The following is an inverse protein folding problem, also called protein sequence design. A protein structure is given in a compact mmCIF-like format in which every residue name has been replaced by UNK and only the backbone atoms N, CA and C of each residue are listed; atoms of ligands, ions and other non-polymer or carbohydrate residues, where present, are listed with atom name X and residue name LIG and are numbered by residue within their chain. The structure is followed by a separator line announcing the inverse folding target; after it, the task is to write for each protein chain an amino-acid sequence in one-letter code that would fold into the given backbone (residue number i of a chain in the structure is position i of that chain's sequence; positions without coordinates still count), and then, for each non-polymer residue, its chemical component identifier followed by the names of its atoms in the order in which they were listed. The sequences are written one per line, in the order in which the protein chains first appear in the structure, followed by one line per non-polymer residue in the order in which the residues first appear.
data_IF_257743776573
#
_entry.id   IF_257743776573
#
_cell.length_a   1.000
_cell.length_b   1.000
_cell.length_c   1.000
_cell.angle_alpha   90.00
_cell.angle_beta   90.00
_cell.angle_gamma   90.00
#
_symmetry.space_group_name_H-M   'P 1'
#
loop_
_entity.id
_entity.type
_entity.pdbx_description
1 polymer ?
#
# COMPACT_ATOMS: atom_id res chain seq x y z
N UNK A 1 -15.64 -26.01 8.68
CA UNK A 1 -14.41 -25.67 7.14
C UNK A 1 -13.37 -25.45 8.79
N UNK A 2 -12.66 -25.95 8.70
CA UNK A 2 -11.38 -25.80 9.32
C UNK A 2 -10.65 -24.44 9.45
N UNK A 3 -10.39 -23.63 9.92
CA UNK A 3 -9.84 -22.45 10.05
C UNK A 3 -7.96 -22.68 10.56
N UNK A 4 -7.57 -21.83 9.18
CA UNK A 4 -6.25 -22.54 9.13
C UNK A 4 -5.20 -21.68 9.47
N UNK A 5 -5.71 -20.28 9.39
CA UNK A 5 -4.83 -18.91 9.60
C UNK A 5 -6.08 -18.19 10.49
N UNK A 6 -5.70 -17.41 11.46
CA UNK A 6 -6.51 -16.39 11.87
C UNK A 6 -5.61 -14.88 12.38
N UNK A 7 -6.01 -13.69 11.83
CA UNK A 7 -5.72 -12.43 11.98
C UNK A 7 -6.51 -11.83 12.65
N UNK A 8 -6.36 -10.83 14.09
CA UNK A 8 -7.25 -9.98 14.24
C UNK A 8 -6.61 -8.76 14.75
N UNK A 9 -6.84 -7.79 14.70
CA UNK A 9 -6.44 -6.55 15.20
C UNK A 9 -7.07 -5.18 14.92
N UNK A 10 -7.10 -4.50 15.82
CA UNK A 10 -7.67 -2.60 15.59
C UNK A 10 -6.75 -1.67 14.23
N UNK A 11 -7.45 -1.33 13.79
CA UNK A 11 -6.33 -0.63 12.90
C UNK A 11 -5.85 0.38 13.40
N UNK A 12 -4.80 0.47 13.54
CA UNK A 12 -3.93 1.46 14.33
C UNK A 12 -3.50 2.57 12.99
N UNK A 13 -3.33 4.08 13.35
CA UNK A 13 -2.80 5.26 12.55
C UNK A 13 -1.20 4.48 11.97
N UNK A 14 -0.45 4.05 12.63
CA UNK A 14 0.96 3.29 12.20
C UNK A 14 0.72 2.27 11.05
N UNK A 15 -0.44 1.22 11.16
CA UNK A 15 -0.63 0.74 9.83
C UNK A 15 -1.60 1.22 8.73
N UNK A 16 -1.90 2.58 9.19
CA UNK A 16 -2.42 3.04 7.75
C UNK A 16 -1.79 3.81 7.30
N UNK A 17 -0.83 4.09 8.48
CA UNK A 17 0.20 5.18 7.35
C UNK A 17 1.83 3.91 6.60
N UNK A 18 1.99 3.26 7.34
CA UNK A 18 3.08 2.35 6.69
C UNK A 18 2.20 1.75 5.49
N UNK A 19 0.74 1.47 4.91
CA UNK A 19 -0.05 1.43 4.17
C UNK A 19 -0.04 1.88 2.91
N UNK A 20 -0.20 3.28 3.39
CA UNK A 20 -0.46 4.21 2.44
C UNK A 20 0.91 4.87 2.05
N UNK A 21 2.14 4.37 2.66
CA UNK A 21 3.50 4.99 2.07
C UNK A 21 3.88 4.13 1.38
N UNK A 22 3.23 2.48 1.36
CA UNK A 22 3.99 1.73 0.71
C UNK A 22 3.07 1.58 -1.20
N UNK A 23 1.48 1.63 -0.55
CA UNK A 23 0.73 1.57 -1.70
C UNK A 23 0.61 3.15 -2.50
N UNK A 24 0.91 4.03 -2.68
CA UNK A 24 0.71 5.17 -2.83
C UNK A 24 1.96 5.53 -3.13
N UNK A 25 2.58 6.06 -2.26
CA UNK A 25 4.54 6.64 -2.79
C UNK A 25 5.22 5.81 -3.48
N UNK A 26 5.43 4.61 -3.26
CA UNK A 26 6.08 3.65 -4.06
C UNK A 26 5.04 2.61 -4.99
N UNK A 27 4.02 3.43 -5.60
CA UNK A 27 3.39 2.54 -6.94
C UNK A 27 4.24 3.54 -8.02
N UNK A 28 3.80 2.34 -9.38
CA UNK A 28 4.70 3.08 -10.50
C UNK A 28 4.29 4.33 -10.73
N UNK A 29 3.14 4.89 -10.69
CA UNK A 29 2.65 6.46 -11.38
C UNK A 29 3.68 7.51 -10.34
N UNK A 30 3.62 7.55 -8.92
CA UNK A 30 4.63 8.21 -8.53
C UNK A 30 6.32 8.06 -8.88
N UNK A 31 6.58 6.63 -8.82
CA UNK A 31 7.62 6.25 -9.09
C UNK A 31 8.14 7.19 -10.53
N UNK A 32 7.66 7.10 -11.70
CA UNK A 32 7.29 7.73 -12.92
C UNK A 32 7.62 9.19 -12.76
N UNK A 33 6.47 9.76 -11.97
CA UNK A 33 6.64 11.23 -12.00
C UNK A 33 8.28 11.35 -10.98
N UNK A 34 8.46 11.11 -10.33
CA UNK A 34 9.93 11.74 -9.09
C UNK A 34 10.96 11.03 -10.55
N UNK A 35 11.08 10.16 -11.39
CA UNK A 35 12.40 9.67 -12.58
C UNK A 35 11.66 11.16 -13.65
N UNK A 36 10.84 11.51 -13.82
CA UNK A 36 10.43 12.90 -14.72
C UNK A 36 11.00 14.23 -13.88
N UNK A 37 10.91 14.05 -12.91
CA UNK A 37 11.25 15.36 -12.32
C UNK A 37 12.68 15.73 -12.07
N UNK A 38 13.20 13.90 -11.92
CA UNK A 38 14.64 13.99 -11.72
C UNK A 38 15.51 14.35 -12.94
N UNK A 39 14.91 13.98 -14.32
CA UNK A 39 15.25 13.96 -15.41
C UNK A 39 15.45 15.91 -15.76
N UNK A 40 14.13 16.20 -15.46
CA UNK A 40 14.32 17.49 -15.81
C UNK A 40 14.98 18.82 -14.70
N UNK A 41 15.42 18.28 -13.25
CA UNK A 41 16.54 19.07 -12.73
C UNK A 41 17.66 18.98 -13.68
N UNK A 42 18.51 17.19 -13.88
CA UNK A 42 19.74 17.16 -14.60
C UNK A 42 19.48 18.06 -15.74
N UNK A 43 18.55 18.03 -16.44
CA UNK A 43 18.53 18.86 -17.79
C UNK A 43 19.11 20.30 -18.14
N UNK A 44 18.24 20.66 -16.51
CA UNK A 44 18.18 21.80 -16.24
C UNK A 44 19.41 22.30 -16.08
N UNK A 45 20.41 21.37 -15.52
CA UNK A 45 22.16 21.81 -15.27
C UNK A 45 22.87 21.68 -16.23
N UNK A 46 22.50 20.47 -16.78
CA UNK A 46 23.16 20.12 -18.82
C UNK A 46 23.57 21.42 -19.37
N UNK A 47 21.65 21.97 -19.86
CA UNK A 47 21.79 23.61 -19.93
C UNK A 47 22.50 24.25 -19.25
N UNK A 48 22.53 24.81 -18.34
CA UNK A 48 23.52 25.61 -17.57
C UNK A 48 24.92 25.50 -18.12
N UNK A 49 25.32 24.27 -18.17
CA UNK A 49 26.61 23.88 -18.14
C UNK A 49 26.82 24.20 -19.53
N UNK A 50 26.54 24.29 -20.55
CA UNK A 50 26.29 24.43 -22.02
C UNK A 50 26.23 25.54 -22.00
N UNK A 51 25.24 26.53 -21.87
CA UNK A 51 25.09 28.07 -22.60
C UNK A 51 25.10 28.92 -21.31
N UNK A 52 25.44 28.54 -19.76
CA UNK A 52 25.63 29.65 -18.74
C UNK A 52 24.08 30.03 -18.46
N UNK A 53 23.14 29.77 -18.83
CA UNK A 53 21.68 29.98 -18.89
C UNK A 53 20.93 29.17 -17.83
N UNK A 54 20.73 28.80 -16.92
CA UNK A 54 19.56 28.47 -15.63
C UNK A 54 18.55 28.09 -16.56
N UNK A 55 17.42 26.85 -16.62
CA UNK A 55 16.14 27.35 -16.93
C UNK A 55 15.22 26.88 -15.76
N UNK A 56 14.91 28.42 -15.67
CA UNK A 56 14.45 28.55 -13.89
C UNK A 56 12.81 28.10 -13.86
N UNK A 57 11.94 28.35 -15.33
CA UNK A 57 10.70 27.95 -15.92
C UNK A 57 10.50 26.43 -15.68
N UNK A 58 11.73 25.65 -16.05
CA UNK A 58 11.87 24.11 -15.77
C UNK A 58 11.47 24.02 -14.24
N UNK A 59 12.53 24.31 -13.91
CA UNK A 59 12.85 23.67 -12.19
C UNK A 59 11.71 24.50 -11.31
N UNK A 60 11.04 25.76 -11.80
CA UNK A 60 9.70 26.51 -10.93
C UNK A 60 8.54 25.38 -11.28
N UNK A 61 8.52 24.45 -12.47
CA UNK A 61 7.25 24.48 -12.86
C UNK A 61 7.63 22.46 -12.18
N UNK A 62 8.93 21.55 -11.95
CA UNK A 62 8.86 20.59 -11.25
C UNK A 62 8.85 20.60 -9.71
N UNK A 63 8.81 22.09 -8.99
CA UNK A 63 8.71 21.81 -7.57
C UNK A 63 7.59 22.08 -7.60
N UNK A 64 6.53 22.95 -8.62
CA UNK A 64 5.22 23.31 -8.24
C UNK A 64 4.22 21.95 -8.79
N UNK A 65 4.92 20.97 -9.45
CA UNK A 65 4.32 19.76 -9.22
C UNK A 65 4.68 18.75 -8.43
N UNK A 66 5.75 19.18 -8.02
CA UNK A 66 6.13 18.52 -6.22
C UNK A 66 5.58 18.55 -5.09
N UNK A 67 5.22 19.88 -4.93
CA UNK A 67 4.47 20.60 -3.98
C UNK A 67 3.76 19.81 -4.18
N UNK A 68 2.63 19.95 -5.00
CA UNK A 68 1.30 19.67 -5.29
C UNK A 68 0.58 18.05 -5.42
N UNK A 69 1.90 17.47 -5.30
CA UNK A 69 1.63 16.00 -5.30
C UNK A 69 1.76 15.35 -3.68
N UNK A 70 2.82 15.97 -3.16
CA UNK A 70 2.53 15.98 -1.67
C UNK A 70 1.86 16.49 -0.98
N UNK A 71 1.36 17.83 -1.05
CA UNK A 71 -0.03 18.21 -0.81
C UNK A 71 -0.90 17.36 -0.57
N UNK A 72 -1.24 16.69 -1.90
CA UNK A 72 -2.88 16.14 -2.08
C UNK A 72 -2.34 14.62 -1.50
N UNK A 73 -1.00 14.11 -1.53
CA UNK A 73 -0.79 12.91 -0.34
C UNK A 73 -1.07 13.40 0.94
N UNK A 74 -0.55 14.38 1.71
CA UNK A 74 -0.92 14.82 3.15
C UNK A 74 -2.36 14.91 3.41
N UNK A 75 -3.01 15.82 2.52
CA UNK A 75 -4.73 15.91 2.44
C UNK A 75 -5.08 14.19 2.76
N UNK A 76 -4.81 13.60 1.66
CA UNK A 76 -5.69 11.95 1.59
C UNK A 76 -4.99 10.99 3.31
N UNK A 77 -4.18 11.18 3.57
CA UNK A 77 -3.38 10.47 4.52
C UNK A 77 -4.00 10.96 6.02
N UNK A 78 -4.27 12.35 5.86
CA UNK A 78 -4.93 13.34 6.81
C UNK A 78 -6.33 13.09 7.26
N UNK A 79 -7.24 12.65 6.24
CA UNK A 79 -8.40 12.39 5.78
C UNK A 79 -8.93 10.89 6.46
N UNK A 80 -7.93 10.05 6.07
CA UNK A 80 -7.53 8.53 6.13
C UNK A 80 -7.52 8.14 7.31
N UNK A 81 -6.37 8.87 8.00
CA UNK A 81 -6.26 8.89 9.41
C UNK A 81 -7.80 9.39 10.49
N UNK A 82 -8.34 10.43 9.87
CA UNK A 82 -9.75 11.07 10.51
C UNK A 82 -10.15 9.98 11.08
N UNK A 83 -10.76 9.17 9.29
CA UNK A 83 -11.82 8.65 9.38
C UNK A 83 -11.56 7.27 10.28
N UNK A 84 -10.53 6.64 10.08
CA UNK A 84 -9.93 5.40 11.08
C UNK A 84 -10.54 5.60 12.30
N UNK A 85 -10.06 7.22 13.11
CA UNK A 85 -9.55 7.49 14.51
C UNK A 85 -11.37 7.27 14.95
N UNK A 86 -12.20 8.24 14.09
CA UNK A 86 -13.86 8.22 14.45
C UNK A 86 -14.23 6.40 14.40
N UNK A 87 -13.94 5.66 13.53
CA UNK A 87 -14.17 4.18 13.47
C UNK A 87 -13.99 3.43 14.27
N UNK A 88 -12.90 3.34 14.65
CA UNK A 88 -12.26 2.29 15.47
C UNK A 88 -11.92 0.86 15.01
N UNK A 89 -12.02 0.89 14.00
CA UNK A 89 -12.36 -0.20 12.74
C UNK A 89 -11.56 -1.63 13.35
N UNK A 90 -12.18 -2.86 13.98
CA UNK A 90 -11.61 -3.92 14.45
C UNK A 90 -11.85 -4.83 13.34
N UNK A 91 -10.96 -5.63 12.64
CA UNK A 91 -10.64 -6.53 11.58
C UNK A 91 -10.31 -8.00 11.96
N UNK A 92 -11.47 -8.53 11.47
CA UNK A 92 -11.04 -10.04 12.07
C UNK A 92 -10.81 -11.06 10.48
N UNK A 93 -9.93 -11.72 10.58
CA UNK A 93 -9.75 -12.48 9.40
C UNK A 93 -9.32 -14.14 9.80
N UNK A 94 -9.99 -14.72 8.73
CA UNK A 94 -9.93 -16.04 8.72
C UNK A 94 -9.77 -16.80 7.48
N UNK A 95 -8.89 -17.38 7.39
CA UNK A 95 -8.63 -18.16 6.34
C UNK A 95 -8.41 -19.72 6.18
N UNK A 96 -9.18 -20.25 5.50
CA UNK A 96 -9.72 -21.43 5.59
C UNK A 96 -8.70 -22.06 3.78
N UNK A 97 -8.82 -23.27 3.77
CA UNK A 97 -9.06 -24.20 2.25
C UNK A 97 -9.34 -23.40 0.76
N UNK A 98 -10.51 -23.16 0.83
CA UNK A 98 -10.71 -22.41 -0.07
C UNK A 98 -11.15 -20.62 0.12
N UNK A 99 -11.02 -20.53 0.98
CA UNK A 99 -11.48 -18.49 0.85
C UNK A 99 -10.89 -18.09 1.85
N UNK A 100 -10.13 -16.80 1.87
CA UNK A 100 -10.33 -15.97 3.28
C UNK A 100 -11.46 -15.17 3.62
N UNK A 101 -11.93 -15.05 4.93
CA UNK A 101 -13.27 -14.55 5.47
C UNK A 101 -12.66 -12.88 6.13
N UNK A 102 -13.26 -12.26 5.50
CA UNK A 102 -12.81 -10.63 6.40
C UNK A 102 -14.14 -10.47 7.08
N UNK A 103 -14.09 -10.16 8.41
CA UNK A 103 -14.86 -9.24 8.87
C UNK A 103 -14.01 -7.91 9.45
N UNK A 104 -15.72 -7.03 9.48
CA UNK A 104 -15.09 -5.32 9.64
C UNK A 104 -16.34 -4.56 10.50
N UNK A 105 -16.66 -5.10 12.03
CA UNK A 105 -17.64 -4.34 12.44
C UNK A 105 -19.16 -5.59 11.82
N UNK A 106 -19.73 -4.92 11.25
CA UNK A 106 -21.08 -5.25 10.62
C UNK A 106 -20.86 -5.90 9.18
N UNK A 107 -19.70 -5.61 8.89
CA UNK A 107 -19.78 -6.23 7.17
C UNK A 107 -18.66 -7.55 7.15
N UNK A 108 -19.07 -8.63 6.39
CA UNK A 108 -18.63 -9.35 6.12
C UNK A 108 -18.23 -9.74 4.66
N UNK A 109 -16.75 -10.19 4.12
CA UNK A 109 -16.90 -10.58 2.96
C UNK A 109 -15.79 -11.57 2.88
N UNK A 110 -16.26 -12.55 1.78
CA UNK A 110 -15.49 -13.84 1.20
C UNK A 110 -15.04 -13.41 0.25
N UNK A 111 -13.64 -13.75 0.28
CA UNK A 111 -12.37 -13.29 -0.97
C UNK A 111 -11.83 -15.24 -1.48
N UNK A 112 -12.53 -15.47 -2.73
CA UNK A 112 -11.74 -16.41 -3.26
C UNK A 112 -10.29 -16.53 -3.28
N UNK A 113 -9.81 -17.64 -2.90
CA UNK A 113 -7.90 -17.22 -3.49
C UNK A 113 -7.78 -16.89 -4.89
N UNK A 114 -8.57 -17.34 -6.05
CA UNK A 114 -8.79 -16.77 -7.43
C UNK A 114 -8.63 -15.21 -7.62
N UNK A 115 -9.75 -14.82 -7.09
CA UNK A 115 -9.77 -13.38 -6.44
C UNK A 115 -8.66 -12.09 -6.50
N UNK A 116 -7.89 -12.87 -6.05
CA UNK A 116 -6.32 -12.30 -5.39
C UNK A 116 -5.27 -12.30 -6.35
N UNK A 117 -4.95 -10.80 -7.23
CA UNK A 117 -4.37 -10.20 -7.85
C UNK A 117 -3.01 -10.24 -7.36
N UNK A 118 -2.36 -10.32 -6.61
CA UNK A 118 -1.10 -9.98 -5.82
C UNK A 118 -1.20 -9.66 -4.34
N UNK A 119 -0.21 -10.35 -4.08
CA UNK A 119 0.31 -10.16 -2.41
C UNK A 119 1.67 -9.48 -2.11
N UNK A 120 1.52 -8.21 -2.09
CA UNK A 120 2.90 -7.57 -1.19
C UNK A 120 3.05 -7.36 0.56
N UNK A 121 4.15 -8.10 0.40
CA UNK A 121 4.38 -7.50 2.21
C UNK A 121 5.34 -6.28 2.49
N UNK A 122 5.78 -6.60 3.61
CA UNK A 122 6.55 -4.47 4.02
C UNK A 122 7.34 -5.71 5.49
N UNK A 123 8.19 -5.02 6.25
CA UNK A 123 8.31 -5.29 7.33
C UNK A 123 7.73 -5.84 7.84
N UNK A 124 6.36 -4.93 8.52
CA UNK A 124 5.26 -5.58 9.57
C UNK A 124 4.09 -5.61 8.96
N UNK A 125 3.85 -5.94 7.58
CA UNK A 125 2.58 -5.72 7.04
C UNK A 125 2.48 -6.76 5.48
N UNK A 126 1.85 -7.64 5.23
CA UNK A 126 0.86 -8.18 4.20
C UNK A 126 0.30 -7.55 4.03
N UNK A 127 -0.12 -7.27 2.71
CA UNK A 127 -1.24 -6.63 1.74
C UNK A 127 -1.78 -7.93 0.81
N UNK A 128 -3.14 -8.06 0.64
CA UNK A 128 -3.79 -8.92 -0.17
C UNK A 128 -4.58 -8.05 -0.73
N UNK A 129 -3.66 -7.66 -2.42
CA UNK A 129 -5.05 -6.96 -3.24
C UNK A 129 -5.68 -7.64 -4.05
N UNK A 130 -7.01 -7.48 -4.05
CA UNK A 130 -8.02 -8.10 -5.20
C UNK A 130 -8.23 -7.76 -6.31
N UNK A 131 -8.88 -8.52 -7.63
CA UNK A 131 -8.97 -8.36 -8.72
C UNK A 131 -9.74 -6.05 -8.90
N UNK A 132 -10.65 -6.13 -7.75
CA UNK A 132 -11.38 -5.09 -7.77
C UNK A 132 -10.57 -3.88 -6.57
N UNK A 133 -9.31 -3.91 -6.87
CA UNK A 133 -8.36 -2.83 -6.45
C UNK A 133 -8.61 -2.97 -5.18
N UNK A 134 -9.03 -3.42 -4.41
CA UNK A 134 -9.25 -3.45 -2.78
C UNK A 134 -8.37 -4.17 -2.42
N UNK A 135 -7.51 -3.15 -1.08
CA UNK A 135 -6.22 -4.19 -0.28
C UNK A 135 -6.88 -4.38 1.22
N UNK A 136 -6.21 -5.80 1.67
CA UNK A 136 -6.48 -6.27 2.76
C UNK A 136 -5.20 -6.22 3.52
N UNK A 137 -5.34 -5.53 4.45
CA UNK A 137 -4.31 -5.53 5.79
C UNK A 137 -4.12 -6.79 6.80
N UNK A 138 -3.01 -7.30 6.55
CA UNK A 138 -2.58 -8.43 7.45
C UNK A 138 -1.25 -7.77 8.28
N UNK A 139 -1.65 -7.59 9.58
CA UNK A 139 -0.29 -6.90 10.67
C UNK A 139 0.17 -8.54 10.49
N UNK A 140 1.65 -8.59 10.44
CA UNK A 140 2.20 -9.78 11.39
C UNK A 140 2.54 -10.43 12.40
N UNK A 141 2.30 -9.38 13.07
CA UNK A 141 2.36 -9.78 14.50
C UNK A 141 1.23 -9.96 15.19
N UNK A 142 -0.20 -9.63 14.92
CA UNK A 142 -1.46 -10.20 14.96
C UNK A 142 -2.06 -11.27 15.05
N UNK A 143 -1.04 -12.20 14.19
CA UNK A 143 -2.11 -13.57 13.65
C UNK A 143 -1.77 -14.36 15.45
N UNK A 144 -3.07 -14.90 15.14
CA UNK A 144 -3.44 -15.39 16.42
C UNK A 144 -3.77 -17.31 16.14
N UNK A 145 -4.01 -17.59 14.93
CA UNK A 145 -3.82 -19.17 14.74
C UNK A 145 -2.99 -19.22 13.27
N UNK A 146 -1.48 -20.22 13.21
CA UNK A 146 -0.99 -20.20 12.39
C UNK A 146 0.21 -18.65 12.42
N UNK A 147 1.37 -18.39 11.78
CA UNK A 147 2.33 -17.51 11.47
C UNK A 147 1.86 -16.58 10.47
N UNK A 148 2.90 -15.29 10.17
CA UNK A 148 2.59 -14.73 9.07
C UNK A 148 3.35 -15.36 7.87
N UNK A 149 4.46 -16.18 8.13
CA UNK A 149 5.53 -16.09 7.43
C UNK A 149 4.66 -17.87 6.61
N UNK A 150 4.21 -18.76 7.61
CA UNK A 150 3.35 -19.90 7.10
C UNK A 150 2.30 -19.20 6.06
N UNK A 151 1.83 -18.44 6.38
CA UNK A 151 0.46 -17.29 5.44
C UNK A 151 0.75 -17.14 4.16
N UNK A 152 2.59 -16.44 4.02
CA UNK A 152 2.38 -16.17 2.61
C UNK A 152 3.09 -17.10 2.14
N UNK A 153 3.64 -18.28 2.95
CA UNK A 153 3.57 -19.36 2.03
C UNK A 153 2.81 -20.43 1.67
N UNK A 154 1.78 -20.27 2.24
CA UNK A 154 0.24 -21.12 1.85
C UNK A 154 0.23 -19.80 0.80
N UNK A 155 -0.13 -19.17 0.68
CA UNK A 155 -1.02 -18.11 -0.36
C UNK A 155 0.10 -18.61 -1.86
N UNK A 156 1.45 -18.50 -1.43
CA UNK A 156 2.46 -18.45 -2.62
C UNK A 156 1.94 -20.10 -3.00
N UNK A 157 1.77 -21.57 -2.54
CA UNK A 157 1.50 -22.68 -2.57
C UNK A 157 -0.06 -22.61 -2.82
N UNK A 158 -0.68 -21.57 -3.54
CA UNK A 158 -2.09 -21.46 -3.48
C UNK A 158 -2.06 -20.12 -5.16
N UNK A 159 -0.59 -20.94 -5.99
CA UNK A 159 -0.54 -19.54 -7.12
C UNK A 159 -0.14 -17.94 -7.10
N UNK A 160 -0.21 -17.23 -5.53
CA UNK A 160 -0.34 -16.09 -5.55
C UNK A 160 0.71 -15.34 -5.93
N UNK A 161 1.31 -14.42 -6.69
CA UNK A 161 2.11 -13.50 -6.86
C UNK A 161 2.44 -12.73 -5.38
N UNK A 162 3.73 -13.21 -4.62
CA UNK A 162 3.42 -12.36 -3.75
C UNK A 162 5.23 -11.31 -4.26
N UNK A 163 4.87 -10.30 -3.64
CA UNK A 163 5.83 -9.35 -4.33
C UNK A 163 6.61 -8.32 -2.64
N UNK A 164 8.17 -8.35 -2.74
CA UNK A 164 8.49 -7.83 -1.58
C UNK A 164 8.24 -6.56 -2.08
#
# INVERSE_FOLDING_TARGET
METLFENRYTRSDAIIKEYMRRTQLLSPIPVALYLMIFYWIIRSFVLWYDTGALDVKMLLSAAAIMILFFTMYFLKERATLKQNRIKKIKMHFTATETHLTVKSGDFTSQISYHDIRSVRQTRNLIVVFTHKKVGWIFPRSTFTKGTAEEFLYYLQAKGQKVRI
#
